data_IF_934715991659
#
_entry.id   IF_934715991659
#
_cell.length_a   1.000
_cell.length_b   1.000
_cell.length_c   1.000
_cell.angle_alpha   90.00
_cell.angle_beta   90.00
_cell.angle_gamma   90.00
#
_symmetry.space_group_name_H-M   'P 1'
#
loop_
_entity.id
_entity.type
_entity.pdbx_description
1 polymer ?
#
# COMPACT_ATOMS: atom_id res chain seq x y z
N UNK A 1 -8.88 -22.22 -10.70
CA UNK A 1 -8.16 -22.62 -9.54
C UNK A 1 -6.94 -22.69 -10.03
N UNK A 2 -6.14 -22.42 -11.17
CA UNK A 2 -5.03 -22.72 -11.80
C UNK A 2 -3.81 -21.95 -11.08
N UNK A 3 -3.88 -20.44 -11.30
CA UNK A 3 -3.08 -19.65 -10.20
C UNK A 3 -3.22 -20.02 -8.91
N UNK A 4 -3.90 -20.31 -8.02
CA UNK A 4 -3.51 -21.22 -6.97
C UNK A 4 -2.16 -22.30 -6.68
N UNK A 5 -2.21 -22.52 -7.92
CA UNK A 5 -0.51 -23.25 -7.81
C UNK A 5 0.59 -22.23 -7.41
N UNK A 6 1.73 -22.29 -6.78
CA UNK A 6 2.63 -21.70 -6.61
C UNK A 6 3.55 -21.33 -7.56
N UNK A 7 3.95 -22.50 -8.22
CA UNK A 7 4.65 -22.57 -9.08
C UNK A 7 4.18 -21.81 -10.45
N UNK A 8 2.96 -21.65 -11.05
CA UNK A 8 2.18 -21.55 -12.16
C UNK A 8 2.61 -19.98 -11.93
N UNK A 9 1.93 -19.26 -10.38
CA UNK A 9 1.94 -17.98 -9.86
C UNK A 9 3.40 -17.45 -10.29
N UNK A 10 4.52 -18.15 -9.87
CA UNK A 10 5.64 -17.55 -10.56
C UNK A 10 5.69 -17.59 -11.37
N UNK A 11 5.49 -18.37 -12.50
CA UNK A 11 5.88 -17.98 -13.98
C UNK A 11 5.06 -17.12 -14.50
N UNK A 12 3.89 -16.46 -13.93
CA UNK A 12 3.42 -15.85 -14.78
C UNK A 12 3.87 -14.74 -13.95
N UNK A 13 4.12 -14.21 -12.68
CA UNK A 13 5.15 -12.73 -12.37
C UNK A 13 6.12 -12.62 -12.57
N UNK A 14 6.90 -13.99 -13.31
CA UNK A 14 8.47 -13.40 -14.06
C UNK A 14 7.99 -12.92 -15.13
N UNK A 15 6.74 -13.33 -16.02
CA UNK A 15 6.11 -12.90 -17.69
C UNK A 15 6.43 -11.66 -17.49
N UNK A 16 5.24 -11.21 -16.15
CA UNK A 16 4.92 -9.89 -16.06
C UNK A 16 5.32 -8.57 -15.15
N UNK A 17 6.35 -9.54 -14.24
CA UNK A 17 7.01 -8.55 -13.92
C UNK A 17 8.06 -7.04 -14.40
N UNK A 18 8.58 -7.15 -15.31
CA UNK A 18 9.62 -7.00 -16.46
C UNK A 18 8.74 -5.84 -17.22
N UNK A 19 7.41 -6.05 -17.49
CA UNK A 19 6.69 -5.33 -18.34
C UNK A 19 6.15 -4.50 -17.30
N UNK A 20 5.35 -4.20 -15.87
CA UNK A 20 4.72 -3.83 -14.74
C UNK A 20 5.87 -2.64 -14.68
N UNK A 21 7.51 -3.03 -14.72
CA UNK A 21 8.82 -2.20 -14.57
C UNK A 21 8.96 -1.57 -14.94
N UNK A 22 8.50 -1.77 -16.24
CA UNK A 22 8.91 -0.70 -17.45
C UNK A 22 7.76 -0.05 -17.67
N UNK A 23 6.33 -0.25 -17.80
CA UNK A 23 5.13 0.26 -17.61
C UNK A 23 5.14 1.42 -16.61
N UNK A 24 5.43 1.25 -15.62
CA UNK A 24 5.82 2.15 -14.10
C UNK A 24 6.62 3.04 -14.46
N UNK A 25 8.03 2.70 -14.32
CA UNK A 25 8.83 3.62 -14.97
C UNK A 25 8.62 4.79 -15.80
N UNK A 26 8.00 4.48 -16.80
CA UNK A 26 7.69 5.45 -17.59
C UNK A 26 6.81 6.28 -17.61
N UNK A 27 4.83 5.13 -16.74
CA UNK A 27 4.44 6.49 -15.93
C UNK A 27 4.61 7.36 -15.68
N UNK A 28 5.62 6.79 -14.27
CA UNK A 28 6.29 7.56 -13.46
C UNK A 28 6.85 8.51 -13.45
N UNK A 29 7.54 8.26 -14.54
CA UNK A 29 8.69 9.43 -15.36
C UNK A 29 7.81 10.58 -15.56
N UNK A 30 6.68 10.22 -16.48
CA UNK A 30 5.78 11.44 -17.32
C UNK A 30 4.92 12.21 -16.35
N UNK A 31 4.22 11.11 -14.96
CA UNK A 31 3.94 11.67 -14.40
C UNK A 31 4.50 12.88 -13.53
N UNK A 32 5.72 12.29 -12.98
CA UNK A 32 6.59 13.66 -12.31
C UNK A 32 6.69 14.27 -13.44
N UNK A 33 7.03 14.53 -14.70
CA UNK A 33 7.19 15.49 -15.66
C UNK A 33 6.04 16.31 -15.92
N UNK A 34 4.86 16.10 -15.42
CA UNK A 34 3.46 16.95 -15.97
C UNK A 34 3.32 17.36 -14.33
N UNK A 35 3.52 16.88 -13.54
CA UNK A 35 3.52 17.56 -12.02
C UNK A 35 4.31 18.59 -11.90
N UNK A 36 5.68 18.50 -12.41
CA UNK A 36 6.73 19.97 -12.82
C UNK A 36 5.94 20.98 -13.66
N UNK A 37 5.22 20.86 -14.43
CA UNK A 37 4.91 21.24 -15.92
C UNK A 37 3.65 22.06 -15.37
N UNK A 38 2.67 21.31 -14.49
CA UNK A 38 1.35 21.69 -13.93
C UNK A 38 1.38 22.94 -13.16
N UNK A 39 0.51 24.03 -13.43
CA UNK A 39 0.57 25.10 -13.19
C UNK A 39 0.25 24.90 -11.14
N UNK A 40 0.78 26.51 -10.97
CA UNK A 40 0.74 26.61 -9.41
C UNK A 40 -0.93 26.57 -8.97
N UNK A 41 -0.74 26.32 -7.93
CA UNK A 41 -2.34 27.27 -7.33
C UNK A 41 -2.45 28.13 -6.97
N UNK A 42 -3.88 29.08 -6.71
CA UNK A 42 -3.42 29.71 -6.99
C UNK A 42 -3.49 30.55 -5.29
N UNK A 43 -4.39 29.17 -4.08
CA UNK A 43 -4.01 29.36 -2.81
C UNK A 43 -2.28 29.07 -2.25
N UNK A 44 -2.25 27.51 -2.58
CA UNK A 44 -0.98 26.65 -2.37
C UNK A 44 0.41 27.27 -2.97
N UNK A 45 0.60 28.44 -3.93
CA UNK A 45 1.23 28.04 -5.10
C UNK A 45 1.98 26.85 -5.28
N UNK A 46 3.39 27.13 -5.52
CA UNK A 46 4.57 25.92 -5.93
C UNK A 46 4.16 24.49 -5.26
N UNK A 47 3.82 24.73 -4.25
CA UNK A 47 3.84 23.68 -2.81
C UNK A 47 2.71 22.52 -3.15
N UNK A 48 1.79 23.25 -3.98
CA UNK A 48 0.56 22.06 -4.24
C UNK A 48 1.27 21.04 -5.01
N UNK A 49 2.36 21.20 -5.57
CA UNK A 49 3.44 20.16 -6.54
C UNK A 49 3.77 18.77 -5.49
N UNK A 50 3.79 19.09 -4.14
CA UNK A 50 3.62 17.91 -2.97
C UNK A 50 3.06 16.93 -3.06
N UNK A 51 1.22 17.56 -3.81
CA UNK A 51 -0.20 16.81 -4.04
C UNK A 51 0.43 15.62 -4.20
N UNK A 52 1.43 15.48 -5.67
CA UNK A 52 1.11 14.72 -7.08
C UNK A 52 2.11 13.37 -6.32
N UNK A 53 2.63 13.47 -4.95
CA UNK A 53 3.26 12.33 -4.51
C UNK A 53 3.09 11.92 -3.45
N UNK A 54 2.44 12.63 -2.03
CA UNK A 54 1.22 12.86 -1.22
C UNK A 54 0.09 11.57 -0.98
N UNK A 55 -0.62 12.77 -1.58
CA UNK A 55 -2.08 12.03 -2.10
C UNK A 55 -2.26 10.98 -3.00
N UNK A 56 -1.09 10.28 -3.99
CA UNK A 56 -0.85 9.03 -4.33
C UNK A 56 -0.36 7.89 -3.35
N UNK A 57 0.36 8.63 -2.44
CA UNK A 57 0.94 7.98 -1.22
C UNK A 57 -0.15 7.14 0.09
N UNK A 58 -0.71 7.89 -0.09
CA UNK A 58 -2.21 8.35 1.12
C UNK A 58 -3.17 7.08 0.28
N UNK A 59 -3.30 7.76 -0.75
CA UNK A 59 -4.48 6.35 -1.50
C UNK A 59 -3.73 5.02 -1.56
N UNK A 60 -2.89 4.62 -1.69
CA UNK A 60 -1.98 3.48 -1.89
C UNK A 60 -1.84 2.68 -0.12
N UNK A 61 -1.44 3.72 0.46
CA UNK A 61 -1.48 3.03 1.61
C UNK A 61 -2.77 2.37 2.51
N UNK A 62 -3.70 2.95 1.97
CA UNK A 62 -5.26 2.63 2.11
C UNK A 62 -5.39 1.70 1.23
N UNK A 63 -5.30 1.33 -0.10
CA UNK A 63 -5.18 0.84 -0.89
C UNK A 63 -4.40 -1.03 -0.66
N UNK A 64 -3.38 -0.65 -0.28
CA UNK A 64 -2.29 -2.03 0.22
C UNK A 64 -3.10 -2.62 1.34
N UNK A 65 -3.94 -2.15 2.41
CA UNK A 65 -4.60 -2.61 3.52
C UNK A 65 -5.63 -3.36 3.16
N UNK A 66 -5.98 -2.47 2.44
CA UNK A 66 -7.68 -3.26 1.41
C UNK A 66 -7.38 -4.67 0.79
N UNK A 67 -6.16 -5.01 0.24
CA UNK A 67 -5.60 -5.84 -0.84
C UNK A 67 -5.55 -6.75 0.27
N UNK A 68 -4.48 -6.43 1.77
CA UNK A 68 -4.57 -7.39 2.60
C UNK A 68 -5.57 -8.09 3.29
N UNK A 69 -6.59 -7.10 3.44
CA UNK A 69 -8.01 -7.44 3.95
C UNK A 69 -8.96 -8.44 3.41
N UNK A 70 -8.53 -8.36 1.73
CA UNK A 70 -9.09 -9.33 0.46
C UNK A 70 -8.65 -10.37 0.91
N UNK A 71 -7.03 -10.47 0.90
CA UNK A 71 -6.13 -11.42 0.75
C UNK A 71 -6.46 -12.35 2.35
N UNK A 72 -6.57 -11.46 3.12
CA UNK A 72 -7.04 -12.37 4.84
C UNK A 72 -8.24 -13.23 4.86
N UNK A 73 -8.99 -12.69 4.17
CA UNK A 73 -10.51 -13.26 4.08
C UNK A 73 -10.04 -14.93 2.86
N UNK A 74 -8.89 -14.35 1.81
CA UNK A 74 -8.61 -15.51 1.20
C UNK A 74 -7.85 -16.63 1.79
N UNK A 75 -7.34 -16.24 3.34
CA UNK A 75 -6.48 -17.24 4.12
C UNK A 75 -7.63 -17.91 4.91
N UNK A 76 -8.67 -17.31 5.47
CA UNK A 76 -9.22 -17.71 6.36
C UNK A 76 -10.44 -18.34 6.05
N UNK A 77 -11.19 -18.10 4.78
CA UNK A 77 -12.44 -18.87 4.53
C UNK A 77 -12.28 -19.82 3.33
N UNK A 78 -11.14 -19.18 2.00
CA UNK A 78 -10.96 -20.53 1.22
C UNK A 78 -9.67 -21.10 1.26
N UNK A 79 -8.75 -21.24 2.75
CA UNK A 79 -8.18 -21.38 2.27
C UNK A 79 -6.31 -21.68 1.47
N UNK A 80 -6.91 -20.16 0.72
CA UNK A 80 -5.98 -20.23 -0.50
C UNK A 80 -4.45 -19.93 -0.20
N UNK A 81 -3.67 -20.57 -1.05
CA UNK A 81 -2.65 -21.11 -0.34
C UNK A 81 -1.49 -19.70 -0.87
N UNK A 82 -1.38 -18.56 -1.56
CA UNK A 82 -1.23 -17.72 -2.17
C UNK A 82 -1.40 -16.34 -1.29
N UNK A 83 -2.66 -16.25 -0.49
CA UNK A 83 -3.90 -15.31 0.24
C UNK A 83 -2.73 -14.94 1.39
N UNK A 84 -2.21 -15.74 2.05
CA UNK A 84 -1.07 -15.15 3.36
C UNK A 84 -0.33 -14.95 2.96
N UNK A 85 0.71 -15.18 2.01
CA UNK A 85 1.97 -15.06 1.09
C UNK A 85 1.81 -13.49 0.55
N UNK A 86 0.62 -12.89 -0.46
CA UNK A 86 0.40 -11.29 -0.14
C UNK A 86 0.49 -10.63 0.71
N UNK A 87 -1.10 -10.90 1.92
CA UNK A 87 -0.20 -10.27 3.19
C UNK A 87 0.61 -10.02 3.62
N UNK A 88 1.74 -11.20 4.02
CA UNK A 88 3.07 -10.90 4.15
C UNK A 88 4.11 -10.18 3.36
N UNK A 89 3.46 -10.28 2.28
CA UNK A 89 4.25 -9.27 0.92
C UNK A 89 4.09 -8.13 0.88
N UNK A 90 2.88 -7.72 1.02
CA UNK A 90 2.13 -6.22 0.39
C UNK A 90 2.87 -5.14 2.26
N UNK A 91 2.36 -6.29 3.39
CA UNK A 91 2.49 -5.22 4.93
C UNK A 91 3.56 -3.98 4.96
N UNK A 92 4.80 -4.85 4.47
CA UNK A 92 5.84 -3.59 4.18
C UNK A 92 5.83 -2.91 3.11
N UNK A 93 5.41 -2.85 2.09
CA UNK A 93 5.39 -2.24 1.04
C UNK A 93 4.44 -0.87 1.56
N UNK A 94 3.07 -1.26 2.10
CA UNK A 94 1.76 -0.50 2.82
C UNK A 94 2.98 0.41 3.76
N UNK A 95 3.64 -0.17 4.46
CA UNK A 95 4.00 0.52 5.79
C UNK A 95 4.97 1.38 4.80
N UNK A 96 5.47 1.75 3.97
CA UNK A 96 6.56 2.70 3.15
C UNK A 96 5.81 3.72 2.45
N UNK A 97 4.63 3.13 2.05
CA UNK A 97 3.63 4.00 1.42
C UNK A 97 2.93 5.23 2.69
N UNK A 98 2.73 4.36 4.04
CA UNK A 98 1.81 4.82 5.05
C UNK A 98 3.01 5.98 5.20
N UNK A 99 4.30 5.47 5.57
CA UNK A 99 5.22 6.38 6.14
C UNK A 99 5.51 7.78 5.46
N UNK A 100 5.60 7.38 3.86
CA UNK A 100 6.21 8.83 3.27
C UNK A 100 5.14 9.46 3.03
N UNK A 101 3.43 9.49 3.07
CA UNK A 101 2.34 9.90 3.32
C UNK A 101 2.50 10.78 4.39
N UNK A 102 2.78 10.24 5.36
CA UNK A 102 2.96 11.22 6.71
C UNK A 102 3.97 12.28 6.71
N UNK A 103 5.23 11.48 6.21
CA UNK A 103 6.17 12.81 6.21
C UNK A 103 6.05 13.59 5.24
N UNK A 104 5.82 13.44 4.23
CA UNK A 104 5.29 14.19 2.74
C UNK A 104 4.46 15.43 2.75
N UNK A 105 3.29 14.31 4.11
CA UNK A 105 2.01 15.08 4.96
C UNK A 105 2.66 16.36 5.70
N UNK A 106 3.10 16.10 6.75
CA UNK A 106 4.00 16.92 7.41
C UNK A 106 4.29 18.24 6.51
N UNK A 107 5.44 17.68 6.00
CA UNK A 107 6.17 18.83 4.83
C UNK A 107 5.01 19.75 4.11
N UNK A 108 4.39 19.08 3.67
CA UNK A 108 3.05 19.96 3.06
C UNK A 108 2.02 20.95 4.26
N UNK A 109 1.74 20.27 5.10
CA UNK A 109 0.97 20.74 6.55
C UNK A 109 1.62 21.95 6.89
N UNK A 110 2.98 21.72 6.97
CA UNK A 110 3.82 23.19 7.67
C UNK A 110 3.42 24.85 6.85
N UNK A 111 3.88 24.56 5.39
CA UNK A 111 3.25 25.97 4.73
C UNK A 111 1.79 26.26 4.72
N UNK A 112 0.66 24.81 4.17
CA UNK A 112 -0.28 25.25 4.48
C UNK A 112 -1.12 25.54 5.54
N UNK A 113 -0.79 25.40 7.07
CA UNK A 113 -1.76 25.04 8.24
C UNK A 113 -0.99 25.72 8.95
N UNK A 114 0.43 25.83 8.95
CA UNK A 114 1.22 26.54 9.75
C UNK A 114 2.26 25.67 10.59
N UNK A 115 1.98 24.10 10.79
CA UNK A 115 2.17 22.86 11.71
C UNK A 115 2.33 21.93 10.95
N UNK A 116 3.58 20.92 11.54
CA UNK A 116 4.23 19.76 10.91
C UNK A 116 3.07 18.35 11.62
N UNK A 117 1.92 18.76 12.57
CA UNK A 117 1.43 17.60 12.81
C UNK A 117 0.32 18.45 13.86
N UNK A 118 -0.89 17.67 13.75
CA UNK A 118 -2.25 17.94 14.99
C UNK A 118 -2.16 16.73 15.06
N UNK A 119 -3.08 16.72 15.96
CA UNK A 119 -3.90 15.49 17.14
C UNK A 119 -5.23 15.23 16.09
N UNK A 120 -5.65 15.14 15.10
CA UNK A 120 -6.91 15.12 14.16
C UNK A 120 -7.11 13.87 14.00
N UNK A 121 -8.70 13.48 13.90
CA UNK A 121 -9.00 12.87 13.70
C UNK A 121 -8.40 11.64 12.14
N UNK A 122 -7.64 12.31 11.31
CA UNK A 122 -7.47 11.84 10.05
C UNK A 122 -5.74 11.50 10.03
N UNK A 123 -4.76 12.68 10.88
CA UNK A 123 -3.64 12.51 10.73
C UNK A 123 -3.54 11.28 11.82
N UNK A 124 -4.21 11.09 13.21
CA UNK A 124 -4.30 10.35 14.07
C UNK A 124 -4.62 8.74 12.99
N UNK A 125 -5.51 8.68 12.67
CA UNK A 125 -6.14 7.30 11.57
C UNK A 125 -4.88 7.20 10.71
N UNK A 126 -4.33 7.66 9.94
CA UNK A 126 -3.33 7.31 9.47
C UNK A 126 -2.28 7.07 10.06
N UNK A 127 -1.59 7.75 11.31
CA UNK A 127 -0.62 7.26 12.17
C UNK A 127 -0.56 5.82 12.84
N UNK A 128 -2.22 5.64 12.91
CA UNK A 128 -2.81 4.37 13.40
C UNK A 128 -2.51 3.46 12.46
N UNK A 129 -2.67 3.68 11.47
CA UNK A 129 -2.35 2.53 9.99
C UNK A 129 -1.02 2.36 10.02
N UNK A 130 -0.11 2.92 10.22
CA UNK A 130 1.56 3.12 10.34
C UNK A 130 1.55 1.97 11.21
N UNK A 131 1.39 2.03 12.51
CA UNK A 131 1.67 1.10 13.57
C UNK A 131 1.06 -0.20 13.55
N UNK A 132 0.05 -0.22 12.83
CA UNK A 132 -0.96 -1.49 12.41
C UNK A 132 0.02 -2.24 11.76
N UNK A 133 0.16 -1.66 10.38
CA UNK A 133 1.56 -2.49 8.88
C UNK A 133 3.06 -2.71 10.07
N UNK A 134 2.94 -1.91 10.90
CA UNK A 134 4.11 -2.61 11.76
C UNK A 134 4.10 -4.10 13.02
N UNK A 135 2.64 -3.49 13.34
CA UNK A 135 2.41 -4.46 14.11
C UNK A 135 2.55 -6.26 13.20
N UNK A 136 1.47 -6.04 11.80
CA UNK A 136 1.53 -7.13 11.28
C UNK A 136 2.92 -8.02 10.92
N UNK A 137 3.74 -7.00 10.62
CA UNK A 137 5.00 -7.51 10.06
C UNK A 137 5.83 -7.75 11.46
N UNK A 138 5.92 -7.20 12.28
CA UNK A 138 6.26 -7.76 13.31
C UNK A 138 5.51 -9.46 13.90
N UNK A 139 3.99 -9.40 14.32
CA UNK A 139 3.19 -10.46 14.41
C UNK A 139 3.95 -11.98 13.60
N UNK A 140 4.03 -11.41 11.91
CA UNK A 140 4.48 -12.56 10.72
C UNK A 140 6.20 -13.14 10.90
N UNK A 141 6.65 -12.39 11.49
CA UNK A 141 8.08 -12.91 12.15
C UNK A 141 8.40 -13.30 13.44
N UNK A 142 7.55 -13.17 14.38
CA UNK A 142 7.47 -13.64 15.57
C UNK A 142 7.03 -14.73 15.71
N UNK A 143 6.22 -15.49 15.10
CA UNK A 143 5.40 -16.48 15.13
C UNK A 143 5.95 -17.53 13.87
N UNK A 144 6.70 -18.37 14.13
CA UNK A 144 7.56 -19.79 13.86
C UNK A 144 6.80 -20.64 13.22
N UNK A 145 6.11 -20.54 13.65
CA UNK A 145 4.65 -21.58 12.63
C UNK A 145 4.05 -21.04 11.86
N UNK A 146 4.08 -21.60 10.52
CA UNK A 146 4.04 -20.60 9.20
C UNK A 146 1.81 -20.52 9.37
N UNK A 147 1.36 -21.82 9.76
CA UNK A 147 0.15 -21.52 10.20
C UNK A 147 -0.89 -20.59 10.66
N UNK A 148 0.29 -20.69 12.10
CA UNK A 148 -0.56 -19.50 13.03
C UNK A 148 -0.45 -18.47 12.55
N UNK A 149 1.08 -17.95 12.44
CA UNK A 149 1.33 -16.91 11.37
C UNK A 149 0.34 -16.65 11.13
N UNK A 150 0.06 -17.25 9.32
CA UNK A 150 -0.82 -16.51 8.94
C UNK A 150 -2.54 -16.25 9.34
N UNK A 151 -2.64 -17.54 10.04
CA UNK A 151 -3.98 -17.01 10.44
C UNK A 151 -4.07 -15.93 11.63
N UNK A 152 -3.30 -15.78 12.30
CA UNK A 152 -2.70 -15.00 13.48
C UNK A 152 -2.89 -12.92 12.65
N UNK A 153 -2.09 -13.61 11.78
CA UNK A 153 -1.63 -11.92 10.76
C UNK A 153 -3.23 -11.66 9.44
N UNK A 154 -3.69 -12.88 9.71
CA UNK A 154 -5.44 -12.49 8.94
C UNK A 154 -6.32 -11.64 9.47
N UNK A 155 -6.67 -12.86 11.25
CA UNK A 155 -7.80 -11.77 11.71
C UNK A 155 -7.12 -10.19 12.43
N UNK A 156 -5.94 -9.86 12.56
CA UNK A 156 -5.38 -8.30 12.96
C UNK A 156 -6.04 -7.61 11.92
N UNK A 157 -5.19 -8.33 10.48
CA UNK A 157 -5.47 -7.24 9.38
C UNK A 157 -7.40 -6.98 9.51
N UNK A 158 -8.08 -7.99 9.35
CA UNK A 158 -9.24 -7.88 9.35
C UNK A 158 -9.90 -7.07 10.34
N UNK A 159 -9.84 -7.19 11.36
CA UNK A 159 -10.03 -6.09 12.69
C UNK A 159 -9.60 -4.61 12.40
N UNK A 160 -8.42 -4.52 11.75
CA UNK A 160 -7.72 -3.48 11.35
C UNK A 160 -7.85 -2.60 10.48
N UNK A 161 -8.95 -3.38 9.04
CA UNK A 161 -9.68 -2.83 8.29
C UNK A 161 -10.41 -1.96 8.45
N UNK A 162 -11.39 -1.91 9.91
CA UNK A 162 -11.97 -1.11 10.16
C UNK A 162 -11.92 0.36 10.01
N UNK A 163 -10.74 0.43 10.29
CA UNK A 163 -9.61 1.99 10.38
C UNK A 163 -9.50 2.67 8.73
N UNK A 164 -9.50 1.96 8.04
CA UNK A 164 -9.75 2.41 6.33
C UNK A 164 -11.04 3.25 6.25
N UNK A 165 -12.20 2.74 6.78
CA UNK A 165 -13.46 3.77 6.41
C UNK A 165 -13.27 4.69 7.79
N UNK A 166 -12.68 4.74 9.06
CA UNK A 166 -12.39 6.24 9.58
C UNK A 166 -11.45 6.75 8.75
N UNK A 167 -10.22 6.31 8.22
CA UNK A 167 -9.45 7.43 7.56
C UNK A 167 -10.47 7.68 6.20
N UNK A 168 -11.16 7.37 5.82
CA UNK A 168 -11.79 7.95 4.34
C UNK A 168 -12.97 9.34 4.62
N UNK A 169 -13.43 8.63 5.73
CA UNK A 169 -14.51 9.48 6.18
C UNK A 169 -13.77 10.21 7.33
N UNK A 170 -12.75 10.39 7.84
CA UNK A 170 -12.23 11.39 8.88
C UNK A 170 -13.18 13.01 8.73
N UNK A 171 -12.54 13.35 7.23
CA UNK A 171 -12.83 14.68 7.32
C UNK A 171 -14.01 15.22 7.17
N UNK A 172 -15.17 14.15 7.07
CA UNK A 172 -16.83 14.20 6.85
C UNK A 172 -17.50 14.12 8.27
N UNK A 173 -16.83 13.53 9.08
CA UNK A 173 -17.29 13.04 10.84
C UNK A 173 -16.64 14.28 11.34
N UNK A 174 -15.53 14.50 10.91
CA UNK A 174 -14.77 15.55 11.83
C UNK A 174 -14.27 17.18 11.73
N UNK A 175 -14.05 17.88 12.37
CA UNK A 175 -13.42 18.83 11.97
C UNK A 175 -11.88 18.75 11.68
N UNK A 176 -10.79 18.64 10.95
CA UNK A 176 -9.77 18.08 10.69
C UNK A 176 -9.25 19.57 9.92
N UNK A 177 -8.09 19.73 9.76
CA UNK A 177 -7.26 20.77 9.44
C UNK A 177 -6.79 20.08 7.61
N UNK A 178 -7.42 18.91 7.01
CA UNK A 178 -7.77 18.57 5.69
C UNK A 178 -9.53 18.63 5.45
N UNK A 179 -9.00 19.20 4.10
CA UNK A 179 -10.79 19.86 3.12
C UNK A 179 -10.89 18.40 3.04
N UNK A 180 -12.10 18.63 2.53
CA UNK A 180 -13.08 17.56 1.72
C UNK A 180 -12.58 17.15 0.70
N UNK A 181 -12.53 15.62 0.24
CA UNK A 181 -12.12 15.27 -0.83
C UNK A 181 -12.41 15.67 -2.36
N UNK A 182 -11.28 16.25 -3.10
CA UNK A 182 -11.79 17.05 -4.12
C UNK A 182 -11.22 16.84 -5.68
N UNK A 183 -11.18 15.11 -5.57
CA UNK A 183 -11.17 14.43 -6.24
C UNK A 183 -12.21 13.18 -6.32
N UNK A 184 -12.20 12.57 -5.41
CA UNK A 184 -13.18 11.27 -5.56
C UNK A 184 -14.60 11.82 -4.89
N UNK A 185 -14.95 12.24 -5.39
CA UNK A 185 -16.64 13.02 -5.27
C UNK A 185 -17.54 12.18 -5.89
N UNK A 186 -19.14 11.75 -4.74
CA UNK A 186 -20.27 11.87 -5.85
C UNK A 186 -20.22 12.80 -6.84
N UNK A 187 -20.67 14.28 -6.64
CA UNK A 187 -20.78 15.51 -7.97
C UNK A 187 -19.30 15.35 -8.43
N UNK A 188 -18.46 14.98 -8.47
CA UNK A 188 -17.54 14.95 -9.32
C UNK A 188 -16.33 15.74 -9.52
N UNK A 189 -14.89 15.68 -9.65
CA UNK A 189 -13.98 16.29 -8.80
C UNK A 189 -13.96 18.02 -9.15
N UNK A 190 -13.54 18.72 -8.06
CA UNK A 190 -13.23 19.90 -7.82
C UNK A 190 -12.21 20.67 -8.55
N UNK A 191 -11.30 19.73 -8.62
CA UNK A 191 -9.79 20.41 -9.12
C UNK A 191 -9.57 20.53 -10.25
N UNK A 192 -8.99 21.81 -10.84
CA UNK A 192 -8.92 21.68 -12.50
C UNK A 192 -8.19 20.87 -13.31
N UNK A 193 -9.08 20.54 -14.62
CA UNK A 193 -7.82 19.00 -15.08
C UNK A 193 -6.64 19.40 -15.09
N UNK A 194 -6.21 20.40 -15.26
CA UNK A 194 -4.82 20.66 -15.10
C UNK A 194 -3.74 20.24 -14.63
N UNK A 195 -4.37 19.90 -13.48
CA UNK A 195 -3.64 19.43 -11.85
C UNK A 195 -3.97 17.97 -11.68
N UNK A 196 -5.33 17.56 -11.99
CA UNK A 196 -5.81 16.44 -11.96
C UNK A 196 -5.28 15.65 -12.77
N UNK A 197 -4.88 16.00 -14.19
CA UNK A 197 -4.43 14.65 -14.81
C UNK A 197 -2.95 14.53 -14.61
N UNK A 198 -2.30 15.39 -14.22
CA UNK A 198 -0.43 14.51 -13.84
C UNK A 198 -0.96 13.86 -12.45
N UNK A 199 -1.94 13.97 -11.24
CA UNK A 199 -2.31 13.86 -10.27
C UNK A 199 -2.59 12.08 -10.48
N UNK A 200 -3.40 11.48 -11.54
CA UNK A 200 -4.10 10.37 -11.80
C UNK A 200 -2.86 9.97 -12.28
N UNK A 201 -2.24 10.29 -13.04
CA UNK A 201 -1.28 9.54 -14.06
C UNK A 201 0.15 9.56 -13.02
N UNK A 202 0.43 9.83 -12.24
CA UNK A 202 1.37 9.85 -10.73
C UNK A 202 0.92 8.62 -9.78
N UNK A 203 -0.59 8.90 -9.70
CA UNK A 203 -1.37 7.56 -8.81
C UNK A 203 -1.43 6.31 -9.70
N UNK A 204 -1.37 6.17 -10.71
CA UNK A 204 -1.32 5.22 -11.86
C UNK A 204 -0.25 4.55 -11.87
N UNK A 205 1.15 5.72 -11.73
CA UNK A 205 2.39 4.87 -11.86
C UNK A 205 2.85 4.70 -10.45
N UNK A 206 2.31 4.89 -9.65
CA UNK A 206 3.33 4.64 -8.15
C UNK A 206 1.83 3.19 -8.12
N UNK A 207 1.00 3.03 -8.61
CA UNK A 207 -0.20 1.92 -8.61
C UNK A 207 1.02 0.78 -8.60
N UNK A 208 1.13 1.07 -10.22
CA UNK A 208 1.91 0.02 -11.17
C UNK A 208 3.44 -0.59 -10.49
N UNK A 209 3.49 0.56 -9.46
CA UNK A 209 4.86 0.51 -8.97
C UNK A 209 4.94 -0.72 -7.59
N UNK A 210 3.35 -0.04 -6.91
CA UNK A 210 2.79 -1.35 -6.08
C UNK A 210 2.79 -2.73 -6.44
N UNK A 211 1.97 -2.85 -7.57
CA UNK A 211 1.96 -4.03 -8.28
C UNK A 211 3.29 -4.94 -8.29
N UNK A 212 4.60 -4.06 -9.14
CA UNK A 212 5.40 -4.73 -9.70
C UNK A 212 6.39 -5.00 -8.37
N UNK A 213 6.26 -4.44 -7.15
CA UNK A 213 6.86 -4.99 -5.77
C UNK A 213 6.29 -6.03 -5.35
N UNK A 214 4.84 -5.71 -5.27
CA UNK A 214 4.25 -7.27 -4.72
C UNK A 214 4.35 -8.32 -5.37
N UNK A 215 4.12 -8.37 -6.55
CA UNK A 215 4.36 -9.62 -7.30
C UNK A 215 5.99 -9.93 -7.33
N UNK A 216 6.89 -9.27 -7.10
CA UNK A 216 8.22 -9.62 -7.10
C UNK A 216 8.65 -9.89 -5.51
N UNK A 217 7.85 -9.48 -4.46
CA UNK A 217 7.82 -9.87 -3.24
C UNK A 217 6.95 -11.11 -2.49
N UNK A 218 6.26 -11.54 -3.02
CA UNK A 218 5.29 -12.60 -2.94
C UNK A 218 6.21 -13.81 -4.28
N UNK A 219 6.82 -13.44 -4.69
CA UNK A 219 7.76 -14.67 -5.82
C UNK A 219 9.14 -15.09 -4.99
N UNK A 220 9.29 -13.57 -4.33
CA UNK A 220 10.79 -14.10 -3.16
C UNK A 220 10.34 -14.87 -1.80
N UNK A 221 8.85 -14.35 -1.37
CA UNK A 221 8.74 -15.10 -0.44
C UNK A 221 8.14 -16.80 -0.47
N UNK A 222 7.65 -17.11 -1.76
CA UNK A 222 6.94 -18.13 -2.48
C UNK A 222 8.76 -19.08 -2.40
N UNK A 223 10.03 -18.65 -2.86
CA UNK A 223 11.11 -19.22 -2.61
C UNK A 223 11.83 -19.77 -1.63
N UNK A 224 11.57 -18.57 -0.83
CA UNK A 224 11.82 -18.50 0.66
C UNK A 224 11.57 -19.72 1.43
N UNK A 225 10.23 -19.91 1.29
CA UNK A 225 9.33 -21.36 1.68
C UNK A 225 9.76 -22.23 0.86
N UNK A 226 10.34 -22.81 0.21
CA UNK A 226 10.29 -23.96 -0.64
C UNK A 226 11.72 -23.78 -0.02
N UNK A 227 12.91 -22.83 -0.40
CA UNK A 227 14.08 -23.12 0.57
C UNK A 227 13.86 -23.74 1.96
N UNK A 228 13.06 -22.97 2.82
CA UNK A 228 13.40 -23.38 4.37
C UNK A 228 13.09 -24.52 3.96
N UNK A 229 11.97 -25.10 3.16
CA UNK A 229 11.04 -26.49 3.31
C UNK A 229 12.08 -27.27 2.73
N UNK A 230 12.62 -27.63 1.52
CA UNK A 230 14.20 -28.25 1.38
C UNK A 230 15.50 -28.43 2.25
N UNK A 231 15.47 -27.70 3.19
CA UNK A 231 16.76 -27.22 4.21
C UNK A 231 15.80 -28.56 5.28
N UNK A 232 14.58 -28.54 5.74
CA UNK A 232 14.28 -29.09 6.82
C UNK A 232 14.04 -30.71 6.54
N UNK A 233 14.07 -31.22 5.05
CA UNK A 233 14.07 -32.46 4.16
C UNK A 233 15.46 -33.02 4.41
N UNK A 234 15.93 -32.18 3.81
CA UNK A 234 17.44 -32.59 3.99
C UNK A 234 18.42 -33.00 5.32
N UNK A 235 17.86 -32.05 6.17
CA UNK A 235 18.48 -32.04 7.91
C UNK A 235 17.48 -33.40 8.71
N UNK A 236 16.33 -33.86 7.89
CA UNK A 236 16.05 -35.00 8.24
C UNK A 236 16.38 -36.19 7.79
N UNK A 237 17.16 -36.20 6.87
CA UNK A 237 17.69 -37.23 5.76
C UNK A 237 19.06 -37.31 6.73
N UNK A 238 20.48 -36.29 7.05
CA UNK A 238 21.35 -36.41 7.73
C UNK A 238 21.32 -36.76 8.82
N UNK A 239 20.64 -37.01 9.60
CA UNK A 239 20.37 -37.29 10.85
C UNK A 239 19.14 -39.24 10.87
N UNK A 240 19.20 -39.72 9.80
CA UNK A 240 18.84 -40.85 9.81
C UNK A 240 20.34 -41.88 9.03
#
# INVERSE_FOLDING_TARGET
MDLANPTRFVTLADRLVPWLAVLSAVVLAVGIWLAFAAPEDYQQGITVRIMYIHVPFAWLSMMCYSIMALSSLGTLVWRHPLADVSVKSAAPIGAVFTLLALATGSIWGKPMWGTWWVWDARLTSVFVLFLMYLGIIALTRALDDPGRSARAAAIVTLVGFVNIPIIKFSVEWWNTLHQPASVIRLDGPTIHPSMLWPLLICALGFTLLFFTLHLMAMRTEIWRRRVSSMRKIAAREAGR
#
